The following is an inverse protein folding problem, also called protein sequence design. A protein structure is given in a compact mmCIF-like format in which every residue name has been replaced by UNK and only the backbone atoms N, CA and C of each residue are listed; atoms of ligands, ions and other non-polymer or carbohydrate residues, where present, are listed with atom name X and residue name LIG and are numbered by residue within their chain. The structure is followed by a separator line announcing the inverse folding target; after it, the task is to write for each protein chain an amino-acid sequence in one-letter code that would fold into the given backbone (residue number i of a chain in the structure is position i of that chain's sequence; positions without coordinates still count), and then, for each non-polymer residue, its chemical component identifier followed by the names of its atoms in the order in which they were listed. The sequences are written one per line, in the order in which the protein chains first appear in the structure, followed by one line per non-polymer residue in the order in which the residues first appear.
data_IF_463720829095
#
_entry.id   IF_463720829095
#
_cell.length_a   1.000
_cell.length_b   1.000
_cell.length_c   1.000
_cell.angle_alpha   90.00
_cell.angle_beta   90.00
_cell.angle_gamma   90.00
#
_symmetry.space_group_name_H-M   'P 1'
#
loop_
_entity.id
_entity.type
_entity.pdbx_description
1 polymer ?
#
# COMPACT_ATOMS: atom_id res chain seq x y z
N UNK A 1 -1.24 -40.62 -10.89
CA UNK A 1 -0.34 -39.05 -10.95
C UNK A 1 -1.00 -38.16 -11.60
N UNK A 2 -1.72 -37.24 -10.73
CA UNK A 2 -3.00 -36.69 -10.34
C UNK A 2 -3.41 -35.77 -9.13
N UNK A 3 -2.69 -36.15 -8.01
CA UNK A 3 -3.27 -35.23 -7.46
C UNK A 3 -2.31 -33.97 -6.22
N UNK A 4 -0.46 -34.33 -7.01
CA UNK A 4 0.06 -33.36 -6.59
C UNK A 4 -0.52 -32.36 -7.56
N UNK A 5 -0.83 -31.75 -7.98
CA UNK A 5 -0.76 -30.47 -8.99
C UNK A 5 -2.51 -29.52 -8.23
N UNK A 6 -3.34 -30.34 -6.93
CA UNK A 6 -4.26 -29.71 -6.88
C UNK A 6 -3.66 -28.69 -5.44
N UNK A 7 -3.03 -29.47 -4.59
CA UNK A 7 -2.64 -29.25 -3.41
C UNK A 7 -1.86 -27.48 -3.37
N UNK A 8 -1.47 -27.55 -4.57
CA UNK A 8 -0.28 -26.11 -4.44
C UNK A 8 -1.15 -24.95 -5.44
N UNK A 9 -2.41 -25.09 -6.14
CA UNK A 9 -3.54 -24.56 -6.28
C UNK A 9 -4.33 -23.43 -5.22
N UNK A 10 -4.71 -24.85 -4.30
CA UNK A 10 -5.56 -24.23 -3.56
C UNK A 10 -4.43 -23.22 -2.28
N UNK A 11 -3.58 -23.93 -1.92
CA UNK A 11 -2.35 -23.38 -1.38
C UNK A 11 -2.58 -21.52 -2.13
N UNK A 12 -2.23 -21.34 -2.99
CA UNK A 12 -2.02 -19.69 -3.29
C UNK A 12 -3.24 -19.12 -2.88
N UNK A 13 -4.88 -19.77 -4.00
CA UNK A 13 -5.79 -18.96 -3.58
C UNK A 13 -6.39 -19.03 -2.14
N UNK A 14 -6.03 -19.79 -0.80
CA UNK A 14 -6.06 -19.50 0.08
C UNK A 14 -5.15 -18.15 0.85
N UNK A 15 -4.02 -18.11 0.39
CA UNK A 15 -3.49 -16.99 0.88
C UNK A 15 -3.70 -15.67 0.06
N UNK A 16 -4.53 -15.24 -0.79
CA UNK A 16 -5.23 -14.77 -1.78
C UNK A 16 -6.58 -14.16 -0.58
N UNK A 17 -7.37 -14.72 -0.75
CA UNK A 17 -8.55 -15.25 0.24
C UNK A 17 -8.47 -14.12 1.66
N UNK A 18 -7.10 -14.57 2.23
CA UNK A 18 -7.14 -14.28 3.48
C UNK A 18 -6.19 -13.10 3.52
N UNK A 19 -5.80 -12.65 2.56
CA UNK A 19 -5.20 -11.07 2.24
C UNK A 19 -6.32 -10.16 2.37
N UNK A 20 -6.91 -10.77 1.54
CA UNK A 20 -8.27 -10.00 0.45
C UNK A 20 -9.28 -9.69 2.08
N UNK A 21 -9.48 -10.52 2.60
CA UNK A 21 -10.03 -10.51 4.12
C UNK A 21 -9.52 -9.16 4.84
N UNK A 22 -8.18 -9.44 5.44
CA UNK A 22 -7.43 -8.47 6.19
C UNK A 22 -7.60 -7.06 5.54
N UNK A 23 -7.45 -7.21 4.39
CA UNK A 23 -8.00 -5.62 3.74
C UNK A 23 -9.18 -5.05 3.65
N UNK A 24 -10.17 -6.03 3.46
CA UNK A 24 -11.64 -5.43 4.14
C UNK A 24 -11.71 -5.37 5.25
N UNK A 25 -10.99 -5.70 6.40
CA UNK A 25 -11.03 -5.29 8.08
C UNK A 25 -10.06 -4.09 8.04
N UNK A 26 -9.22 -4.19 7.62
CA UNK A 26 -8.42 -2.60 7.61
C UNK A 26 -9.32 -1.67 6.58
N UNK A 27 -9.91 -1.96 5.85
CA UNK A 27 -11.01 -0.80 5.53
C UNK A 27 -11.79 -0.55 6.42
N UNK A 28 -12.61 -1.74 6.78
CA UNK A 28 -14.14 -1.59 7.87
C UNK A 28 -13.40 -0.58 9.00
N UNK A 29 -11.85 -0.74 9.38
CA UNK A 29 -11.32 0.02 10.57
C UNK A 29 -10.94 1.56 10.31
N UNK A 30 -10.60 1.55 8.81
CA UNK A 30 -10.47 3.12 8.59
C UNK A 30 -12.02 3.91 8.47
N UNK A 31 -12.78 3.24 8.48
CA UNK A 31 -13.96 3.64 8.32
C UNK A 31 -14.26 4.44 9.11
N UNK A 32 -14.80 3.09 10.15
CA UNK A 32 -14.90 3.11 11.80
C UNK A 32 -13.69 4.29 12.27
N UNK A 33 -12.64 4.27 12.45
CA UNK A 33 -11.73 5.52 12.91
C UNK A 33 -12.28 6.71 11.98
N UNK A 34 -12.68 6.98 10.91
CA UNK A 34 -13.43 8.64 10.50
C UNK A 34 -14.51 8.90 11.11
N UNK A 35 -15.46 7.60 11.46
CA UNK A 35 -16.43 7.95 12.15
C UNK A 35 -16.26 8.57 13.49
N UNK A 36 -15.32 8.26 14.10
CA UNK A 36 -14.88 8.52 15.60
C UNK A 36 -14.49 10.04 15.12
N UNK A 37 -15.14 11.06 15.90
CA UNK A 37 -14.86 12.64 15.71
C UNK A 37 -13.36 12.70 16.35
N UNK A 38 -12.31 12.86 16.47
CA UNK A 38 -11.07 12.67 16.87
C UNK A 38 -10.44 13.69 15.51
N UNK A 39 -9.87 14.83 16.63
CA UNK A 39 -9.03 16.09 16.05
C UNK A 39 -8.25 15.86 14.64
N UNK A 40 -8.64 16.87 13.93
CA UNK A 40 -8.58 16.48 12.37
C UNK A 40 -6.98 16.39 12.21
N UNK A 41 -6.40 16.82 13.03
CA UNK A 41 -4.74 16.59 12.78
C UNK A 41 -4.29 14.95 13.48
N UNK A 42 -5.14 14.49 14.25
CA UNK A 42 -4.87 12.59 14.67
C UNK A 42 -5.54 11.92 13.15
N UNK A 43 -6.48 12.31 13.32
CA UNK A 43 -7.47 11.50 12.09
C UNK A 43 -6.09 11.56 10.77
N UNK A 44 -5.97 12.61 10.21
CA UNK A 44 -4.96 12.40 8.99
C UNK A 44 -3.92 11.57 9.34
N UNK A 45 -3.18 11.71 10.09
CA UNK A 45 -2.17 10.75 10.42
C UNK A 45 -2.83 9.26 10.32
N UNK A 46 -3.50 9.15 11.08
CA UNK A 46 -4.08 7.38 11.35
C UNK A 46 -4.54 7.23 10.22
N UNK A 47 -4.92 7.95 9.36
CA UNK A 47 -5.58 7.65 7.81
C UNK A 47 -4.38 7.67 6.72
N UNK A 48 -3.42 7.87 7.21
CA UNK A 48 -2.45 7.65 6.43
C UNK A 48 -1.76 6.76 6.55
N UNK A 49 -1.18 6.65 7.87
CA UNK A 49 -0.87 5.13 8.70
C UNK A 49 -1.50 3.93 7.95
N UNK A 50 -2.68 4.20 8.13
CA UNK A 50 -4.16 2.91 7.69
C UNK A 50 -3.91 2.89 6.09
N UNK A 51 -3.87 3.64 5.10
CA UNK A 51 -3.11 3.67 4.13
C UNK A 51 -2.01 3.16 3.19
N UNK A 52 -0.82 3.52 3.93
CA UNK A 52 0.05 2.67 3.75
C UNK A 52 0.25 1.08 3.80
N UNK A 53 -0.09 0.85 5.06
CA UNK A 53 -0.18 -0.21 5.71
C UNK A 53 -1.19 -1.41 4.27
N UNK A 54 -2.57 -0.37 3.89
CA UNK A 54 -3.46 -1.06 3.15
C UNK A 54 -2.62 -1.49 1.43
N UNK A 55 -2.04 -0.16 1.19
CA UNK A 55 -1.15 -0.05 0.36
C UNK A 55 0.12 -1.04 0.11
N UNK A 56 0.86 -0.99 1.01
CA UNK A 56 2.03 -2.04 1.12
C UNK A 56 1.36 -4.07 0.79
N UNK A 57 0.33 -3.75 1.91
CA UNK A 57 -0.71 -5.50 1.68
C UNK A 57 -0.76 -5.49 -0.10
N UNK A 58 -1.96 -4.55 -0.20
CA UNK A 58 -1.47 -4.65 -2.07
C UNK A 58 -1.20 -4.86 -3.11
N UNK A 59 0.21 -4.11 -2.80
CA UNK A 59 1.25 -4.55 -3.35
C UNK A 59 2.08 -5.71 -3.55
N UNK A 60 2.19 -6.23 -2.38
CA UNK A 60 3.39 -7.53 -2.54
C UNK A 60 2.01 -8.58 -2.23
N UNK A 61 0.76 -8.62 -2.36
CA UNK A 61 -0.30 -9.85 -2.64
C UNK A 61 -1.16 -9.99 -3.82
N UNK A 62 -1.83 -8.74 -3.79
CA UNK A 62 -2.33 -8.68 -5.08
C UNK A 62 -1.53 -9.00 -6.67
N UNK A 63 -0.77 -8.43 -6.22
CA UNK A 63 0.85 -8.40 -7.36
C UNK A 63 1.67 -9.64 -7.50
N UNK A 64 1.42 -10.94 -6.38
CA UNK A 64 2.17 -12.14 -6.71
C UNK A 64 3.49 -12.56 -6.45
N UNK A 65 4.20 -11.42 -5.62
CA UNK A 65 5.43 -11.20 -5.45
C UNK A 65 6.15 -11.94 -5.01
N UNK A 66 5.48 -12.91 -4.20
CA UNK A 66 5.86 -14.45 -3.16
C UNK A 66 7.17 -15.37 -4.59
N UNK A 67 6.69 -15.30 -5.80
CA UNK A 67 6.91 -16.56 -6.14
C UNK A 67 7.39 -16.54 -7.42
N UNK A 68 7.48 -15.55 -8.29
CA UNK A 68 8.09 -15.49 -9.31
C UNK A 68 8.60 -14.01 -9.69
N UNK A 69 8.61 -12.85 -9.65
CA UNK A 69 8.54 -11.35 -10.47
C UNK A 69 9.04 -10.14 -9.40
N UNK A 70 10.22 -10.41 -8.97
CA UNK A 70 10.96 -9.42 -8.48
C UNK A 70 11.05 -8.32 -9.31
N UNK A 71 11.58 -8.35 -10.66
CA UNK A 71 11.23 -7.01 -11.52
C UNK A 71 10.36 -5.94 -11.50
N UNK A 72 9.30 -6.64 -11.20
CA UNK A 72 7.98 -5.69 -10.85
C UNK A 72 7.87 -5.12 -9.60
N UNK A 73 8.69 -5.15 -8.78
CA UNK A 73 8.97 -4.52 -7.30
C UNK A 73 9.55 -3.44 -7.35
N UNK A 74 10.59 -4.06 -8.32
CA UNK A 74 11.98 -3.31 -9.11
C UNK A 74 11.40 -1.84 -9.06
N UNK A 75 10.32 -2.15 -10.49
CA UNK A 75 9.96 -1.00 -11.11
C UNK A 75 9.33 -0.27 -10.17
N UNK A 76 8.54 -0.80 -9.60
CA UNK A 76 6.91 0.11 -8.89
C UNK A 76 8.00 0.49 -7.33
N UNK A 77 9.44 0.26 -6.90
CA UNK A 77 10.01 1.22 -6.40
C UNK A 77 10.67 2.58 -6.97
N UNK A 78 11.24 1.74 -8.07
CA UNK A 78 11.49 3.02 -8.60
C UNK A 78 10.52 4.10 -9.30
N UNK A 79 9.55 3.65 -10.10
CA UNK A 79 8.52 5.12 -9.56
C UNK A 79 8.14 5.34 -8.71
N UNK A 80 8.23 4.85 -7.13
CA UNK A 80 7.72 5.61 -6.15
C UNK A 80 9.01 6.66 -5.56
N UNK A 81 10.35 6.11 -5.92
CA UNK A 81 11.11 6.93 -5.37
C UNK A 81 11.42 8.35 -6.67
N UNK A 82 10.91 7.83 -7.80
CA UNK A 82 10.43 9.29 -9.13
C UNK A 82 9.84 10.17 -8.53
N UNK A 83 8.69 9.15 -8.13
CA UNK A 83 7.39 10.49 -7.80
C UNK A 83 7.68 11.06 -6.47
N UNK A 84 8.19 10.64 -5.65
CA UNK A 84 9.21 11.47 -4.51
C UNK A 84 9.79 12.72 -5.16
N UNK A 85 10.57 12.15 -5.51
CA UNK A 85 11.78 13.38 -6.23
C UNK A 85 11.29 14.57 -7.30
N UNK A 86 10.25 14.11 -7.80
CA UNK A 86 9.39 15.00 -8.75
C UNK A 86 8.54 15.88 -7.81
N UNK A 87 8.26 15.08 -7.08
CA UNK A 87 6.74 15.89 -5.85
C UNK A 87 8.17 17.20 -4.91
N UNK A 88 9.19 16.15 -4.65
CA UNK A 88 10.08 17.29 -3.57
C UNK A 88 10.59 18.47 -4.24
N UNK A 89 11.06 18.42 -5.58
CA UNK A 89 11.75 19.48 -6.32
C UNK A 89 10.78 20.94 -6.43
N UNK A 90 9.32 21.02 -6.64
CA UNK A 90 8.57 21.35 -6.97
C UNK A 90 8.73 22.22 -5.34
N UNK A 91 8.35 21.29 -4.42
CA UNK A 91 8.29 21.77 -3.05
C UNK A 91 9.09 22.44 -2.26
N UNK A 92 10.42 22.22 -2.58
CA UNK A 92 11.61 22.94 -1.99
C UNK A 92 11.77 24.55 -2.57
N UNK A 93 11.82 24.07 -4.13
CA UNK A 93 11.98 25.31 -5.21
C UNK A 93 10.44 26.60 -4.76
N UNK A 94 9.41 25.90 -4.09
CA UNK A 94 8.08 27.04 -3.76
C UNK A 94 8.35 27.12 -2.29
N UNK A 95 9.05 26.45 -2.05
CA UNK A 95 9.50 26.98 -0.15
C UNK A 95 10.53 28.22 0.08
N UNK A 96 11.22 28.04 -1.22
CA UNK A 96 12.53 28.64 -1.33
C UNK A 96 11.92 29.94 -2.31
N UNK A 97 11.20 30.09 -3.19
CA UNK A 97 10.42 31.43 -3.17
C UNK A 97 9.65 32.17 -2.37
N UNK A 98 9.06 31.62 -1.73
CA UNK A 98 8.35 32.19 0.17
C UNK A 98 9.20 32.98 0.87
N UNK A 99 10.67 32.16 0.95
CA UNK A 99 11.47 32.64 1.76
C UNK A 99 12.33 34.05 1.30
N UNK A 100 12.16 34.47 0.09
CA UNK A 100 13.14 35.22 0.05
C UNK A 100 12.03 36.58 -0.52
N UNK A 101 10.66 36.61 -0.15
CA UNK A 101 9.61 37.77 0.26
C UNK A 101 9.62 38.36 1.34
#
# INVERSE_FOLDING_TARGET
MSDHSLDDIKSHVKVYMLVFASLAVLTVVTVAASYIDLSSGEAIFLALIIATIKGSLVASYFMHLISEKALITWILMITFVFFFILMFIPTIAFFDWVNIL
#
